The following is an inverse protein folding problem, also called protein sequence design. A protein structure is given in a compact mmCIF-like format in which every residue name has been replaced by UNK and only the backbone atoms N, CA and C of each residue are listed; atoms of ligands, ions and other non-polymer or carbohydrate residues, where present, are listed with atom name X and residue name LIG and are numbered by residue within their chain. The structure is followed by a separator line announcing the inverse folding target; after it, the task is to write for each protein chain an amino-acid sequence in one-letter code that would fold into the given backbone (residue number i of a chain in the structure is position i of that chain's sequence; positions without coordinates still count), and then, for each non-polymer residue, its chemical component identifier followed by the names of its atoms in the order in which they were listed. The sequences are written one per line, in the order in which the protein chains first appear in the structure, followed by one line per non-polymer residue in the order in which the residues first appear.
data_IF_033776420988
#
_entry.id   IF_033776420988
#
_cell.length_a   1.000
_cell.length_b   1.000
_cell.length_c   1.000
_cell.angle_alpha   90.00
_cell.angle_beta   90.00
_cell.angle_gamma   90.00
#
_symmetry.space_group_name_H-M   'P 1'
#
loop_
_entity.id
_entity.type
_entity.pdbx_description
1 polymer ?
#
# COMPACT_ATOMS: atom_id res chain seq x y z
N UNK A 1 18.94 33.41 21.58
CA UNK A 1 18.12 32.40 21.47
C UNK A 1 17.34 32.88 19.69
N UNK A 2 17.85 32.49 19.05
CA UNK A 2 17.23 32.14 17.75
C UNK A 2 16.83 30.72 17.28
N UNK A 3 15.61 30.85 17.33
CA UNK A 3 14.09 29.71 16.92
C UNK A 3 14.44 29.43 15.63
N UNK A 4 15.40 28.31 15.18
CA UNK A 4 15.63 27.88 13.50
C UNK A 4 14.04 27.21 13.57
N UNK A 5 13.71 27.18 12.80
CA UNK A 5 12.02 26.90 12.15
C UNK A 5 12.93 25.66 11.33
N UNK A 6 11.59 24.40 11.50
CA UNK A 6 12.14 23.14 10.82
C UNK A 6 12.21 23.19 9.72
N UNK A 7 13.40 22.58 8.95
CA UNK A 7 13.20 23.02 7.31
C UNK A 7 12.65 21.42 7.05
N UNK A 8 11.37 21.58 6.18
CA UNK A 8 10.36 20.89 5.46
C UNK A 8 11.33 20.16 4.45
N UNK A 9 11.84 18.47 4.89
CA UNK A 9 12.22 17.77 4.11
C UNK A 9 11.29 17.55 3.26
N UNK A 10 12.05 17.99 2.11
CA UNK A 10 11.46 17.70 0.19
C UNK A 10 11.04 16.17 0.55
N UNK A 11 9.61 15.85 0.02
CA UNK A 11 9.64 14.26 0.16
C UNK A 11 10.33 13.82 -1.53
N UNK A 12 11.23 12.47 -0.86
CA UNK A 12 12.03 11.95 -1.60
C UNK A 12 11.10 11.11 -3.28
N UNK A 13 11.66 11.49 -3.89
CA UNK A 13 11.03 11.00 -5.32
C UNK A 13 11.68 9.95 -6.03
N UNK A 14 11.56 8.83 -6.34
CA UNK A 14 11.80 7.57 -6.62
C UNK A 14 11.34 7.74 -8.11
N UNK A 15 12.19 7.72 -8.82
CA UNK A 15 11.77 7.55 -10.36
C UNK A 15 11.33 5.92 -10.35
N UNK A 16 10.34 5.63 -11.27
CA UNK A 16 9.69 4.27 -11.65
C UNK A 16 10.77 3.87 -12.57
N UNK A 17 11.12 2.41 -12.69
CA UNK A 17 11.83 2.16 -13.98
C UNK A 17 10.79 1.94 -15.14
N UNK A 18 11.58 1.36 -15.66
CA UNK A 18 10.82 1.17 -17.22
C UNK A 18 9.82 0.00 -17.19
N UNK A 19 10.42 -1.03 -16.17
CA UNK A 19 9.26 -2.35 -16.14
C UNK A 19 8.14 -1.71 -14.93
N UNK A 20 8.13 -1.15 -14.14
CA UNK A 20 6.84 -0.38 -13.29
C UNK A 20 5.93 0.49 -14.47
N UNK A 21 6.63 0.85 -15.56
CA UNK A 21 5.59 1.47 -16.19
C UNK A 21 4.92 0.99 -16.76
N UNK A 22 5.23 -0.25 -17.70
CA UNK A 22 4.77 -1.19 -18.62
C UNK A 22 3.67 -1.90 -17.58
N UNK A 23 3.44 -1.94 -16.52
CA UNK A 23 2.28 -2.61 -15.36
C UNK A 23 1.34 -1.55 -15.07
N UNK A 24 1.29 -0.63 -15.30
CA UNK A 24 0.55 0.31 -15.19
C UNK A 24 -0.16 0.67 -16.21
N UNK A 25 0.35 0.94 -17.45
CA UNK A 25 0.12 0.70 -18.50
C UNK A 25 -1.04 -0.29 -19.06
N UNK A 26 -0.66 -1.27 -18.71
CA UNK A 26 -1.72 -2.91 -19.12
C UNK A 26 -2.53 -3.26 -18.28
N UNK A 27 -2.82 -2.09 -17.56
CA UNK A 27 -4.15 -2.40 -16.36
C UNK A 27 -5.70 -1.88 -17.21
N UNK A 28 -6.04 -3.13 -16.90
CA UNK A 28 -7.48 -2.97 -17.53
C UNK A 28 -8.39 -3.27 -16.45
N UNK A 29 -9.69 -3.12 -16.23
CA UNK A 29 -10.88 -3.41 -15.41
C UNK A 29 -11.05 -4.99 -14.93
N UNK A 30 -10.49 -5.81 -15.83
CA UNK A 30 -10.34 -7.30 -15.67
C UNK A 30 -9.17 -7.67 -14.62
N UNK A 31 -7.86 -7.05 -14.47
CA UNK A 31 -6.72 -7.61 -14.73
C UNK A 31 -6.47 -6.19 -13.43
N UNK A 32 -6.32 -6.27 -11.99
CA UNK A 32 -6.40 -5.55 -10.88
C UNK A 32 -4.83 -5.63 -10.23
N UNK A 33 -3.87 -6.35 -11.21
CA UNK A 33 -2.84 -6.83 -10.37
C UNK A 33 -2.50 -6.54 -8.95
N UNK A 34 -3.50 -6.92 -8.19
CA UNK A 34 -3.69 -7.26 -7.25
C UNK A 34 -3.54 -8.24 -6.36
N UNK A 35 -2.70 -9.03 -5.77
CA UNK A 35 -2.46 -10.41 -5.09
C UNK A 35 -2.75 -10.36 -3.88
N UNK A 36 -3.31 -11.60 -3.53
CA UNK A 36 -4.03 -11.46 -1.72
C UNK A 36 -3.02 -13.20 -1.51
N UNK A 37 -2.42 -13.02 -0.19
CA UNK A 37 -1.62 -13.78 0.49
C UNK A 37 -2.43 -13.86 1.85
N UNK A 38 -2.91 -14.66 2.32
CA UNK A 38 -3.93 -15.18 3.59
C UNK A 38 -3.04 -16.09 4.45
N UNK A 39 -3.06 -15.73 6.08
CA UNK A 39 -2.68 -16.50 6.71
C UNK A 39 -3.82 -17.16 7.73
N UNK A 40 -4.01 -17.99 8.02
CA UNK A 40 -5.04 -18.74 9.37
C UNK A 40 -4.24 -18.49 10.42
N UNK A 41 -4.60 -18.61 10.96
CA UNK A 41 -4.20 -18.66 12.84
C UNK A 41 -5.47 -19.91 13.87
N UNK A 42 -4.92 -20.24 14.47
CA UNK A 42 -5.02 -21.22 15.56
C UNK A 42 -6.58 -20.39 17.00
N UNK A 43 -6.25 -19.27 17.31
CA UNK A 43 -6.97 -18.25 17.74
C UNK A 43 -7.94 -17.02 16.92
N UNK A 44 -8.78 -16.94 17.43
CA UNK A 44 -9.41 -15.48 16.48
C UNK A 44 -8.57 -14.21 16.72
N UNK A 45 -8.97 -13.61 15.59
CA UNK A 45 -8.08 -12.03 15.47
C UNK A 45 -8.34 -11.56 16.28
N UNK A 46 -7.90 -10.40 17.41
CA UNK A 46 -7.55 -9.40 17.75
C UNK A 46 -7.37 -8.01 17.24
N UNK A 47 -8.79 -7.70 16.67
CA UNK A 47 -8.18 -6.10 15.90
C UNK A 47 -7.10 -5.44 16.09
N UNK A 48 -6.82 -5.09 17.65
CA UNK A 48 -6.41 -3.68 17.77
C UNK A 48 -4.93 -4.50 18.21
N UNK A 49 -4.38 -5.93 18.05
CA UNK A 49 -3.22 -6.72 18.08
C UNK A 49 -2.58 -6.20 17.15
N UNK A 50 -3.84 -6.90 16.01
CA UNK A 50 -2.95 -6.84 14.33
C UNK A 50 -2.95 -5.54 13.91
N UNK A 51 -3.44 -4.19 14.69
CA UNK A 51 -3.40 -3.25 14.20
C UNK A 51 -1.78 -2.41 14.69
N UNK A 52 -1.78 -3.07 15.63
CA UNK A 52 -0.15 -2.80 16.43
C UNK A 52 1.44 -3.23 15.91
N UNK A 53 0.46 -4.41 15.20
CA UNK A 53 2.04 -5.20 14.33
C UNK A 53 1.65 -4.57 12.74
N UNK A 54 0.50 -3.92 12.78
CA UNK A 54 0.95 -2.94 11.23
C UNK A 54 1.22 -2.07 11.43
N UNK A 55 1.58 -1.49 12.43
CA UNK A 55 1.65 -0.27 12.37
C UNK A 55 3.40 -0.16 12.80
N UNK A 56 3.51 -1.66 13.67
CA UNK A 56 5.41 -1.44 13.69
C UNK A 56 6.19 -1.98 12.43
N UNK A 57 5.52 -2.65 12.04
CA UNK A 57 6.30 -3.28 10.48
C UNK A 57 5.81 -2.04 9.55
N UNK A 58 4.96 -1.04 9.41
CA UNK A 58 4.86 -0.08 8.60
C UNK A 58 5.77 0.97 9.09
N UNK A 59 6.22 0.86 10.14
CA UNK A 59 7.62 2.01 10.48
C UNK A 59 8.58 1.53 10.08
N UNK A 60 8.98 0.35 9.60
CA UNK A 60 10.34 -0.69 9.35
C UNK A 60 10.09 -0.48 7.57
N UNK A 61 8.97 -0.47 7.11
CA UNK A 61 8.80 -0.84 5.51
C UNK A 61 8.92 0.32 5.04
N UNK A 62 9.66 1.89 4.69
CA UNK A 62 9.07 2.90 3.63
C UNK A 62 8.75 2.68 3.01
N UNK A 63 9.00 1.69 2.05
CA UNK A 63 8.19 1.19 0.61
C UNK A 63 6.83 1.52 0.52
N UNK A 64 6.46 0.97 1.33
CA UNK A 64 4.67 0.75 1.24
C UNK A 64 3.97 1.55 1.63
N UNK A 65 4.96 2.62 2.39
CA UNK A 65 4.13 3.80 2.29
C UNK A 65 3.76 4.88 1.08
N UNK A 66 4.40 4.66 0.05
CA UNK A 66 4.12 5.00 -1.48
C UNK A 66 2.57 4.65 -2.04
N UNK A 67 2.53 6.04 -2.64
CA UNK A 67 1.23 5.86 -3.64
C UNK A 67 1.27 6.11 -4.76
N UNK A 68 0.64 5.46 -5.72
CA UNK A 68 0.70 5.91 -7.17
C UNK A 68 0.22 6.96 -6.93
N UNK A 69 0.97 7.40 -8.45
CA UNK A 69 0.55 8.90 -8.78
C UNK A 69 0.66 9.02 -10.43
N UNK A 70 -0.49 10.05 -10.87
CA UNK A 70 -0.46 10.18 -12.41
C UNK A 70 0.19 11.70 -12.64
N UNK A 71 1.04 11.51 -13.64
CA UNK A 71 1.37 12.73 -14.36
C UNK A 71 1.01 12.74 -15.74
N UNK A 72 1.30 13.79 -16.62
CA UNK A 72 0.36 14.42 -17.81
C UNK A 72 0.38 12.62 -19.32
N UNK A 73 1.87 12.31 -19.44
CA UNK A 73 2.04 10.85 -19.60
C UNK A 73 2.68 9.53 -18.80
N UNK A 74 2.91 9.68 -17.68
CA UNK A 74 3.80 8.77 -16.81
C UNK A 74 3.19 8.58 -15.97
N UNK A 75 3.29 7.32 -14.98
CA UNK A 75 3.02 7.04 -13.10
C UNK A 75 4.35 7.59 -12.40
N UNK A 76 4.41 7.56 -11.26
CA UNK A 76 5.38 7.66 -10.17
C UNK A 76 4.79 6.95 -9.13
N UNK A 77 5.31 6.92 -7.91
CA UNK A 77 5.50 6.46 -6.53
C UNK A 77 5.98 7.71 -5.93
N UNK A 78 4.88 7.93 -4.81
CA UNK A 78 5.12 9.30 -4.10
C UNK A 78 5.06 8.79 -2.91
N UNK A 79 6.26 9.10 -1.88
CA UNK A 79 5.90 8.84 -0.43
C UNK A 79 4.62 9.91 0.03
N UNK A 80 4.00 8.83 1.09
CA UNK A 80 2.41 9.47 1.69
C UNK A 80 2.83 9.28 3.15
N UNK A 81 2.14 10.20 3.46
CA UNK A 81 2.05 10.58 5.33
C UNK A 81 0.72 9.24 5.30
N UNK A 82 0.10 8.58 4.62
CA UNK A 82 -0.93 7.70 5.58
C UNK A 82 -0.68 7.12 6.19
N UNK A 83 -1.27 6.31 7.03
CA UNK A 83 -1.74 5.31 8.17
C UNK A 83 -2.33 4.12 7.74
N UNK A 84 -1.79 2.62 7.38
CA UNK A 84 -2.50 1.77 6.90
C UNK A 84 -3.61 1.45 8.40
N UNK A 85 -5.01 1.06 7.55
CA UNK A 85 -5.66 0.47 9.13
C UNK A 85 -6.21 -0.89 8.75
N UNK A 86 -6.44 -1.70 9.59
CA UNK A 86 -7.00 -2.97 9.82
C UNK A 86 -8.03 -2.69 9.29
N UNK A 87 -8.70 -3.52 8.26
CA UNK A 87 -10.36 -3.61 8.06
C UNK A 87 -11.04 -4.51 8.42
N UNK A 88 -12.14 -5.08 8.66
CA UNK A 88 -13.00 -6.07 8.62
C UNK A 88 -13.27 -6.90 7.20
N UNK A 89 -12.92 -8.07 7.01
CA UNK A 89 -12.66 -8.65 5.50
C UNK A 89 -14.59 -8.85 5.11
N UNK A 90 -14.99 -7.43 4.88
CA UNK A 90 -16.96 -7.90 4.49
C UNK A 90 -16.76 -8.00 3.03
N UNK A 91 -16.16 -7.49 2.29
CA UNK A 91 -16.19 -7.44 0.89
C UNK A 91 -15.72 -8.60 -0.51
N UNK A 92 -15.84 -8.12 -2.02
CA UNK A 92 -15.93 -9.46 -2.52
C UNK A 92 -14.41 -9.55 -2.51
N UNK A 93 -13.33 -10.59 -3.09
CA UNK A 93 -12.25 -11.09 -2.75
C UNK A 93 -10.85 -10.45 -3.15
N UNK A 94 -11.12 -9.28 -4.25
CA UNK A 94 -10.26 -8.32 -4.58
C UNK A 94 -10.50 -7.00 -5.29
N UNK A 95 -10.65 -5.96 -4.57
CA UNK A 95 -11.09 -4.90 -5.43
C UNK A 95 -10.25 -4.48 -6.03
N UNK A 96 -9.83 -3.26 -6.78
CA UNK A 96 -8.89 -2.64 -7.24
C UNK A 96 -8.38 -1.63 -6.00
N UNK A 97 -7.49 -1.84 -5.58
CA UNK A 97 -6.83 -1.05 -4.97
C UNK A 97 -6.33 0.40 -5.20
N UNK A 98 -6.19 0.80 -6.33
CA UNK A 98 -5.95 2.07 -7.13
C UNK A 98 -7.13 2.47 -7.31
N UNK A 99 -7.52 3.63 -7.32
CA UNK A 99 -8.59 4.35 -8.30
C UNK A 99 -7.62 5.78 -8.54
N UNK A 100 -7.92 5.81 -9.86
CA UNK A 100 -7.46 7.57 -10.41
C UNK A 100 -7.24 8.69 -9.82
N UNK A 101 -8.45 8.78 -8.66
CA UNK A 101 -9.11 9.98 -8.03
C UNK A 101 -8.23 9.45 -6.36
N UNK A 102 -8.17 8.51 -5.89
CA UNK A 102 -7.80 8.35 -4.45
C UNK A 102 -6.12 8.17 -4.47
N UNK A 103 -6.04 9.01 -2.84
CA UNK A 103 -4.92 8.82 -2.98
C UNK A 103 -4.43 7.56 -1.99
N UNK A 104 -4.94 6.11 -1.88
CA UNK A 104 -4.73 5.23 -0.96
C UNK A 104 -3.46 4.40 -1.18
N UNK A 105 -3.19 3.50 -0.07
CA UNK A 105 -2.27 2.77 0.09
C UNK A 105 -2.25 1.60 -0.81
N UNK A 106 -1.06 1.51 -1.45
CA UNK A 106 -1.15 0.05 -2.38
C UNK A 106 -1.39 -0.48 -1.59
N UNK A 107 -1.36 -1.59 -0.76
CA UNK A 107 -1.92 -2.15 -0.04
C UNK A 107 -2.88 -2.60 0.98
N UNK A 108 -3.25 -3.51 1.46
CA UNK A 108 -4.32 -3.13 2.65
C UNK A 108 -4.61 -4.69 3.44
N UNK A 109 -4.44 -4.46 4.97
CA UNK A 109 -4.83 -5.79 5.87
C UNK A 109 -5.80 -5.97 6.15
N UNK A 110 -6.48 -7.21 6.10
CA UNK A 110 -8.04 -7.43 6.24
C UNK A 110 -8.02 -8.40 7.71
N UNK A 111 -8.84 -8.61 8.06
CA UNK A 111 -9.08 -9.67 8.98
C UNK A 111 -10.50 -10.46 9.12
N UNK A 112 -10.68 -12.02 8.83
CA UNK A 112 -12.00 -12.33 9.53
C UNK A 112 -11.75 -13.38 10.18
N UNK A 113 -12.46 -13.46 11.71
CA UNK A 113 -12.61 -14.75 12.55
C UNK A 113 -10.89 -14.90 12.41
N UNK A 114 -10.56 -16.09 12.58
CA UNK A 114 -8.90 -16.37 12.39
C UNK A 114 -7.76 -15.55 11.53
N UNK A 115 -8.37 -15.50 10.04
CA UNK A 115 -7.67 -15.15 8.91
C UNK A 115 -7.51 -13.92 8.68
N UNK A 116 -5.88 -13.67 8.52
CA UNK A 116 -5.45 -12.45 8.08
C UNK A 116 -5.64 -12.27 7.04
N UNK A 117 -6.19 -11.21 6.07
CA UNK A 117 -5.25 -11.39 4.60
C UNK A 117 -4.57 -10.00 4.34
N UNK A 118 -3.46 -10.14 3.45
CA UNK A 118 -2.99 -8.92 3.12
C UNK A 118 -3.07 -8.86 1.28
N UNK A 119 -3.73 -7.84 0.89
CA UNK A 119 -3.49 -7.59 -0.12
C UNK A 119 -2.69 -6.34 -0.70
N UNK A 120 -1.43 -6.45 -2.05
CA UNK A 120 -0.74 -5.78 -2.41
C UNK A 120 -1.07 -5.25 -3.85
N UNK A 121 -1.22 -4.59 -4.40
CA UNK A 121 -0.61 -3.79 -5.70
C UNK A 121 0.16 -4.45 -6.15
N UNK A 122 0.67 -4.90 -7.30
CA UNK A 122 1.81 -5.44 -7.96
C UNK A 122 3.19 -4.71 -8.33
N UNK A 123 2.79 -3.48 -8.47
CA UNK A 123 3.52 -2.46 -8.72
C UNK A 123 4.19 -1.62 -7.51
N UNK A 124 4.42 -2.35 -6.17
CA UNK A 124 4.84 -2.25 -4.93
C UNK A 124 5.67 -2.85 -4.65
N UNK A 125 5.90 -3.86 -5.41
CA UNK A 125 6.35 -5.14 -5.28
C UNK A 125 7.57 -5.64 -6.59
N UNK A 126 7.28 -5.09 -7.78
CA UNK A 126 7.77 -5.55 -8.98
C UNK A 126 8.94 -5.28 -9.18
N UNK A 127 9.96 -6.67 -8.85
CA UNK A 127 11.80 -6.50 -9.37
C UNK A 127 12.87 -7.01 -8.11
N UNK A 128 12.45 -6.64 -6.63
CA UNK A 128 13.04 -6.74 -5.38
C UNK A 128 12.62 -7.33 -4.42
N UNK A 129 11.18 -7.59 -4.46
CA UNK A 129 10.46 -7.60 -2.55
C UNK A 129 10.34 -9.57 -2.49
#
# INVERSE_FOLDING_TARGET
MIEQAPQAQRPGWVRLDNAANIFVAARSEVDTKVFRLSAELDEDIDSAVLQQALDRVYAQYPLFRAVLRRGIFWYYLQQSELQPEVRFDDGPSVPHLYQDERRDLLFRVLHRGRRISLEVFHALTDGTG
#
